data_IF_862748433949
#
_entry.id   IF_862748433949
#
_cell.length_a   1.000
_cell.length_b   1.000
_cell.length_c   1.000
_cell.angle_alpha   90.00
_cell.angle_beta   90.00
_cell.angle_gamma   90.00
#
_symmetry.space_group_name_H-M   'P 1'
#
loop_
_entity.id
_entity.type
_entity.pdbx_description
1 polymer ?
#
# COMPACT_ATOMS: atom_id res chain seq x y z
N UNK A 1 -2.35 12.80 0.03
CA UNK A 1 -1.08 12.84 0.96
C UNK A 1 -1.45 13.04 2.20
N UNK A 2 -0.88 12.62 3.37
CA UNK A 2 -0.68 12.89 4.50
C UNK A 2 1.06 12.92 4.98
N UNK A 3 1.40 14.28 5.01
CA UNK A 3 3.25 14.15 5.59
C UNK A 3 3.09 13.56 6.97
N UNK A 4 2.29 13.52 7.77
CA UNK A 4 1.95 12.92 8.67
C UNK A 4 2.05 11.33 8.79
N UNK A 5 1.55 10.66 7.82
CA UNK A 5 1.60 9.21 7.71
C UNK A 5 2.85 8.86 6.74
N UNK A 6 3.06 9.40 5.86
CA UNK A 6 4.47 9.16 5.79
C UNK A 6 5.62 9.51 6.95
N UNK A 7 5.80 10.46 7.73
CA UNK A 7 6.50 10.36 8.88
C UNK A 7 6.61 9.75 9.92
N UNK A 8 5.02 8.50 10.31
CA UNK A 8 5.08 7.43 10.67
C UNK A 8 5.69 6.19 10.47
N UNK A 9 5.29 6.66 8.79
CA UNK A 9 5.94 5.19 8.10
C UNK A 9 7.23 5.11 8.41
N UNK A 10 8.39 6.33 7.69
CA UNK A 10 9.74 6.41 7.87
C UNK A 10 10.57 5.59 9.10
N UNK A 11 9.39 5.92 10.58
CA UNK A 11 9.67 5.68 11.69
C UNK A 11 9.96 4.50 12.25
N UNK A 12 8.96 3.88 11.20
CA UNK A 12 8.86 2.26 11.76
C UNK A 12 9.99 1.64 11.85
N UNK A 13 10.61 0.78 12.66
CA UNK A 13 11.35 -0.22 12.91
C UNK A 13 11.30 -1.80 12.73
N UNK A 14 12.29 -2.43 12.56
CA UNK A 14 11.59 -4.00 12.27
C UNK A 14 11.50 -4.74 10.94
N UNK A 15 11.41 -3.73 9.92
CA UNK A 15 10.97 -3.59 8.61
C UNK A 15 12.31 -3.91 7.70
N UNK A 16 12.30 -4.84 6.62
CA UNK A 16 12.93 -4.70 5.47
C UNK A 16 12.73 -3.73 4.82
N UNK A 17 14.43 -3.49 3.93
CA UNK A 17 14.05 -2.04 3.02
C UNK A 17 12.60 -2.25 2.16
N UNK A 18 12.20 -3.21 1.63
CA UNK A 18 11.37 -3.46 0.41
C UNK A 18 9.97 -2.96 1.06
N UNK A 19 10.03 -3.66 2.47
CA UNK A 19 8.47 -3.47 3.38
C UNK A 19 8.52 -2.08 3.89
N UNK A 20 9.52 -1.46 4.22
CA UNK A 20 9.60 0.22 4.56
C UNK A 20 8.87 1.16 3.34
N UNK A 21 10.11 0.59 2.28
CA UNK A 21 9.76 1.52 1.00
C UNK A 21 7.91 1.12 0.62
N UNK A 22 7.56 -0.18 0.69
CA UNK A 22 6.04 -0.63 0.17
C UNK A 22 5.32 0.30 1.45
N UNK A 23 5.43 0.14 2.61
CA UNK A 23 4.72 1.15 3.55
C UNK A 23 4.55 2.37 3.45
N UNK A 24 6.14 3.23 2.94
CA UNK A 24 6.10 4.54 3.00
C UNK A 24 4.81 5.03 2.09
N UNK A 25 5.42 4.20 0.72
CA UNK A 25 4.67 4.45 -0.87
C UNK A 25 2.80 4.14 -0.02
N UNK A 26 2.25 3.06 0.41
CA UNK A 26 0.64 3.05 0.65
C UNK A 26 0.19 4.57 1.75
N UNK A 27 1.03 5.10 2.84
CA UNK A 27 0.88 6.06 3.41
C UNK A 27 0.80 7.59 2.50
N UNK A 28 1.93 7.27 1.54
CA UNK A 28 1.73 8.75 0.71
C UNK A 28 0.96 8.76 0.12
N UNK A 29 -0.08 7.30 -0.31
CA UNK A 29 -1.64 7.73 -1.16
C UNK A 29 -2.56 7.53 -0.22
N UNK A 30 -2.01 7.98 1.29
CA UNK A 30 -3.43 7.52 2.37
C UNK A 30 -4.48 9.01 1.99
N UNK A 31 -5.58 9.10 2.22
CA UNK A 31 -5.86 10.02 3.08
C UNK A 31 -5.88 10.58 4.48
N UNK A 32 -6.77 11.51 4.79
CA UNK A 32 -6.49 12.25 6.23
C UNK A 32 -7.10 11.49 6.91
N UNK A 33 -7.61 10.43 6.58
CA UNK A 33 -7.97 8.91 7.69
C UNK A 33 -7.04 7.97 7.74
N UNK A 34 -6.16 8.00 7.17
CA UNK A 34 -5.12 7.04 6.95
C UNK A 34 -5.51 6.02 5.62
N UNK A 35 -6.03 6.03 5.15
CA UNK A 35 -7.22 5.25 4.16
C UNK A 35 -6.34 5.08 2.57
N UNK A 36 -6.34 4.14 2.00
CA UNK A 36 -5.82 4.44 1.05
C UNK A 36 -6.52 2.73 0.10
N UNK A 37 -6.73 2.56 -1.34
CA UNK A 37 -6.80 2.10 -2.44
C UNK A 37 -5.80 1.24 -3.15
N UNK A 38 -4.97 1.46 -3.28
CA UNK A 38 -3.44 1.48 -4.39
C UNK A 38 -3.85 -0.05 -4.25
N UNK A 39 -3.20 -0.36 -6.13
CA UNK A 39 -3.62 -1.93 -6.33
C UNK A 39 -2.44 -2.53 -5.79
N UNK A 40 -2.18 -3.52 -5.99
CA UNK A 40 -0.62 -4.53 -6.32
C UNK A 40 0.78 -4.24 -6.85
N UNK A 41 0.02 -3.70 -7.93
CA UNK A 41 0.97 -3.52 -9.35
C UNK A 41 0.82 -2.07 -9.64
N UNK A 42 -0.21 -0.83 -8.78
CA UNK A 42 0.67 0.24 -8.54
C UNK A 42 1.37 0.55 -7.65
N UNK A 43 1.52 -0.46 -6.39
CA UNK A 43 2.52 -0.46 -5.36
C UNK A 43 3.99 -1.07 -6.15
N UNK A 44 4.00 -1.67 -6.84
CA UNK A 44 4.90 -2.37 -7.28
C UNK A 44 6.10 -1.36 -8.67
N UNK A 45 4.88 -1.20 -9.51
CA UNK A 45 5.97 0.14 -10.26
C UNK A 45 6.51 1.14 -9.39
N UNK A 46 5.43 1.54 -8.56
CA UNK A 46 6.26 2.89 -7.70
C UNK A 46 7.12 2.47 -6.78
N UNK A 47 7.19 0.74 -6.58
CA UNK A 47 8.75 0.63 -5.66
C UNK A 47 9.55 -0.01 -6.81
N UNK A 48 9.62 0.00 -7.87
CA UNK A 48 10.21 -1.10 -8.85
C UNK A 48 10.79 -2.15 -7.92
N UNK A 49 9.54 -3.24 -8.04
CA UNK A 49 9.61 -4.35 -7.48
C UNK A 49 8.37 -5.53 -8.36
N UNK A 50 8.40 -6.81 -8.06
CA UNK A 50 7.20 -7.48 -8.78
C UNK A 50 6.35 -7.49 -8.10
N UNK A 51 5.15 -7.31 -8.78
CA UNK A 51 3.77 -7.45 -8.09
C UNK A 51 3.60 -8.40 -6.80
N UNK A 52 4.29 -9.71 -7.18
CA UNK A 52 4.40 -10.75 -6.07
C UNK A 52 5.44 -10.59 -4.31
N UNK A 53 6.03 -9.48 -5.00
CA UNK A 53 6.48 -8.44 -3.67
C UNK A 53 6.27 -8.02 -3.02
N UNK A 54 5.42 -6.60 -3.40
CA UNK A 54 4.40 -6.20 -3.19
C UNK A 54 3.49 -6.80 -2.27
N UNK A 55 2.55 -7.55 -2.96
CA UNK A 55 1.81 -8.41 -2.35
C UNK A 55 1.98 -9.01 -0.94
N UNK A 56 3.09 -9.75 -1.26
CA UNK A 56 4.01 -10.43 0.40
C UNK A 56 4.55 -9.52 1.59
N UNK A 57 5.08 -7.80 0.68
CA UNK A 57 5.19 -7.00 1.37
C UNK A 57 4.00 -6.56 2.28
N UNK A 58 3.16 -6.56 1.41
CA UNK A 58 2.05 -6.14 2.09
C UNK A 58 1.64 -6.85 3.61
N UNK A 59 1.23 -8.44 3.04
CA UNK A 59 1.49 -8.98 4.09
C UNK A 59 2.15 -9.49 5.32
N UNK A 60 3.21 -9.13 4.97
CA UNK A 60 4.27 -9.04 6.71
C UNK A 60 3.77 -7.74 6.92
N UNK A 61 3.87 -6.67 6.78
CA UNK A 61 3.52 -5.20 7.09
C UNK A 61 1.93 -5.41 7.63
N UNK A 62 0.98 -6.15 7.04
CA UNK A 62 -0.57 -6.33 8.19
C UNK A 62 0.02 -7.44 9.39
N UNK A 63 0.90 -8.75 8.94
CA UNK A 63 1.44 -9.60 10.13
C UNK A 63 2.19 -8.76 11.40
N UNK A 64 2.92 -7.55 10.74
CA UNK A 64 3.48 -6.96 11.82
C UNK A 64 2.20 -5.86 12.42
N UNK A 65 1.33 -6.05 12.31
CA UNK A 65 0.02 -5.07 12.95
C UNK A 65 0.08 -3.65 12.24
N UNK A 66 0.84 -3.49 11.51
CA UNK A 66 1.10 -1.79 10.76
C UNK A 66 0.14 -1.22 10.13
N UNK A 67 -0.58 -1.96 9.51
CA UNK A 67 -1.51 -1.60 8.84
C UNK A 67 -2.73 -2.40 9.14
N UNK A 68 -3.83 -2.40 8.00
CA UNK A 68 -5.08 -3.39 8.06
C UNK A 68 -5.52 -3.76 6.63
N UNK A 69 -6.52 -4.86 6.35
CA UNK A 69 -6.91 -4.55 4.96
C UNK A 69 -7.95 -5.27 4.96
N UNK A 70 -8.94 -4.60 4.42
CA UNK A 70 -10.43 -5.05 4.39
C UNK A 70 -10.69 -5.08 3.05
N UNK A 71 -11.41 -5.94 2.68
CA UNK A 71 -11.65 -6.59 1.15
C UNK A 71 -12.42 -5.55 0.65
N UNK A 72 -11.51 -4.73 -0.65
CA UNK A 72 -12.36 -4.01 -1.29
C UNK A 72 -13.68 -4.24 -1.67
N UNK A 73 -14.59 -2.91 -2.28
CA UNK A 73 -15.24 -3.78 -2.82
C UNK A 73 -15.36 -3.99 -4.56
N UNK A 74 -15.41 -4.59 -5.31
CA UNK A 74 -15.49 -5.23 -6.13
C UNK A 74 -15.73 -4.00 -7.32
N UNK A 75 -14.60 -3.23 -8.15
CA UNK A 75 -14.95 -2.49 -9.16
C UNK A 75 -15.13 -3.42 -10.26
N UNK A 76 -16.56 -2.93 -11.22
CA UNK A 76 -16.55 -3.31 -12.24
C UNK A 76 -17.10 -2.82 -13.08
N UNK A 77 -15.98 -3.03 -14.42
CA UNK A 77 -16.07 -2.08 -15.49
C UNK A 77 -16.94 -2.30 -16.93
N UNK A 78 -17.91 -1.58 -16.86
CA UNK A 78 -19.32 -1.75 -17.37
C UNK A 78 -18.82 -0.90 -19.14
N UNK A 79 -18.21 -1.79 -19.86
CA UNK A 79 -18.14 -0.77 -21.57
C UNK A 79 -19.57 -0.61 -22.04
N UNK A 80 -19.50 0.51 -22.12
CA UNK A 80 -21.27 0.58 -22.85
C UNK A 80 -20.59 0.77 -24.34
N UNK A 81 -21.41 -0.21 -25.18
CA UNK A 81 -21.57 0.43 -26.55
C UNK A 81 -21.18 1.96 -26.92
N UNK A 82 -20.56 2.63 -27.47
CA UNK A 82 -20.74 3.73 -28.70
C UNK A 82 -21.43 3.82 -29.33
#
# INVERSE_FOLDING_TARGET
MSMNAINWAMNQTGLRPTEKLVLITVASMSTVNGQAWPTNQTIAERCGIAKATASLSLRRIKDAGLISMSAAPRQIKINLPT
#
